data_IF_818507834856
#
_entry.id   IF_818507834856
#
_cell.length_a   1.000
_cell.length_b   1.000
_cell.length_c   1.000
_cell.angle_alpha   90.00
_cell.angle_beta   90.00
_cell.angle_gamma   90.00
#
_symmetry.space_group_name_H-M   'P 1'
#
loop_
_entity.id
_entity.type
_entity.pdbx_description
1 polymer ?
#
# COMPACT_ATOMS: atom_id res chain seq x y z
N UNK A 1 10.40 -0.71 2.05
CA UNK A 1 9.55 -0.52 1.06
C UNK A 1 9.73 -1.21 -0.55
N UNK A 2 9.40 -1.22 -1.73
CA UNK A 2 9.61 -1.41 -2.61
C UNK A 2 11.27 -0.41 -3.13
N UNK A 3 12.30 -1.30 -3.40
CA UNK A 3 13.42 -0.63 -3.52
C UNK A 3 13.91 -1.23 -4.95
N UNK A 4 14.24 -0.51 -5.97
CA UNK A 4 14.96 -0.49 -7.49
C UNK A 4 16.55 -0.10 -7.27
N UNK A 5 16.95 -0.87 -8.12
CA UNK A 5 18.29 -0.54 -8.73
C UNK A 5 18.22 -0.38 -9.97
N UNK A 6 18.73 0.43 -10.69
CA UNK A 6 19.03 0.44 -11.95
C UNK A 6 20.96 0.00 -12.12
N UNK A 7 20.78 -0.89 -13.34
CA UNK A 7 22.43 -1.12 -14.40
C UNK A 7 22.13 -0.05 -15.47
N UNK A 8 22.97 0.61 -15.93
CA UNK A 8 22.64 1.06 -16.82
C UNK A 8 23.49 0.65 -18.05
N UNK A 9 24.25 0.18 -17.54
CA UNK A 9 25.16 -0.82 -18.72
C UNK A 9 24.82 -1.91 -19.46
N UNK A 10 23.53 -2.58 -18.88
CA UNK A 10 23.13 -3.74 -19.01
C UNK A 10 21.15 -3.46 -19.18
N UNK A 11 21.36 -1.94 -19.24
CA UNK A 11 19.75 -1.27 -19.67
C UNK A 11 18.85 -1.98 -18.88
N UNK A 12 18.53 -2.35 -17.49
CA UNK A 12 17.91 -3.21 -16.78
C UNK A 12 17.21 -2.73 -15.49
N UNK A 13 16.15 -2.47 -15.09
CA UNK A 13 15.86 -2.00 -13.56
C UNK A 13 15.53 -3.41 -12.72
N UNK A 14 16.09 -3.47 -11.46
CA UNK A 14 16.00 -4.81 -10.83
C UNK A 14 14.74 -4.07 -9.81
N UNK A 15 13.77 -4.59 -9.21
CA UNK A 15 12.80 -4.49 -8.47
C UNK A 15 12.53 -5.34 -7.30
N UNK A 16 12.86 -4.74 -6.03
CA UNK A 16 12.86 -5.28 -4.86
C UNK A 16 11.89 -5.42 -4.66
N UNK A 17 11.07 -6.16 -3.52
CA UNK A 17 9.79 -5.98 -2.65
C UNK A 17 10.24 -6.21 -1.38
N UNK A 18 9.76 -6.00 -0.20
CA UNK A 18 9.98 -5.64 1.43
C UNK A 18 9.98 -7.90 1.63
N UNK A 19 10.94 -7.46 2.51
CA UNK A 19 10.95 -9.64 2.83
C UNK A 19 10.11 -9.73 3.70
N UNK A 20 9.15 -8.97 3.99
CA UNK A 20 7.99 -9.88 4.83
C UNK A 20 7.13 -10.13 3.47
N UNK A 21 6.95 -9.86 2.64
CA UNK A 21 6.42 -10.52 1.38
C UNK A 21 7.16 -11.80 0.26
N UNK A 22 6.23 -12.20 -0.15
CA UNK A 22 6.80 -13.87 -0.65
C UNK A 22 6.82 -13.29 -2.34
N UNK A 23 6.91 -11.82 -2.83
CA UNK A 23 7.53 -11.84 -4.34
C UNK A 23 8.79 -11.86 -4.25
N UNK A 24 8.77 -12.36 -5.34
CA UNK A 24 9.64 -12.48 -6.26
C UNK A 24 10.83 -11.24 -6.52
N UNK A 25 11.79 -10.77 -6.43
CA UNK A 25 12.63 -9.55 -7.64
C UNK A 25 12.05 -9.73 -8.99
N UNK A 26 11.62 -8.72 -9.43
CA UNK A 26 11.36 -8.52 -10.95
C UNK A 26 12.57 -7.71 -11.43
N UNK A 27 12.73 -8.35 -12.72
CA UNK A 27 13.92 -7.36 -13.50
C UNK A 27 13.20 -7.21 -14.97
N UNK A 28 13.22 -6.08 -15.05
CA UNK A 28 12.84 -4.96 -16.58
C UNK A 28 14.19 -4.67 -16.98
N UNK A 29 13.47 -4.84 -18.64
CA UNK A 29 14.88 -3.74 -19.42
C UNK A 29 13.42 -2.55 -19.10
N UNK A 30 15.16 -1.44 -19.93
CA UNK A 30 14.37 -0.10 -19.51
C UNK A 30 14.90 0.43 -21.24
N UNK A 31 14.18 1.32 -21.25
CA UNK A 31 14.96 2.00 -22.47
C UNK A 31 15.44 3.92 -22.02
N UNK A 32 14.77 4.43 -20.88
CA UNK A 32 15.24 5.60 -20.40
C UNK A 32 15.15 5.61 -18.93
N UNK A 33 15.62 6.51 -18.30
CA UNK A 33 15.39 6.77 -16.36
C UNK A 33 13.77 7.00 -16.89
N UNK A 34 13.02 7.57 -17.45
CA UNK A 34 11.83 7.94 -17.18
C UNK A 34 10.95 6.80 -17.29
N UNK A 35 10.96 5.31 -18.59
CA UNK A 35 10.86 3.93 -18.09
C UNK A 35 11.12 3.33 -16.75
N UNK A 36 11.93 3.83 -16.60
CA UNK A 36 12.29 3.42 -14.91
C UNK A 36 11.63 3.59 -14.02
N UNK A 37 11.70 5.06 -14.10
CA UNK A 37 10.49 5.90 -12.61
C UNK A 37 9.02 5.60 -13.00
N UNK A 38 8.54 4.99 -14.43
CA UNK A 38 7.06 4.94 -14.46
C UNK A 38 6.76 3.16 -14.03
N UNK A 39 7.87 2.44 -14.19
CA UNK A 39 7.76 0.87 -13.72
C UNK A 39 7.61 0.91 -12.37
N UNK A 40 8.66 1.79 -11.41
CA UNK A 40 8.57 1.98 -10.40
C UNK A 40 7.44 2.13 -9.54
N UNK A 41 6.83 3.67 -10.37
CA UNK A 41 5.58 4.03 -9.99
C UNK A 41 4.19 2.94 -9.90
N UNK A 42 4.25 2.33 -11.09
CA UNK A 42 3.47 1.20 -11.12
C UNK A 42 3.37 0.38 -10.15
N UNK A 43 4.70 -0.23 -10.11
CA UNK A 43 4.67 -1.77 -9.26
C UNK A 43 4.41 -1.55 -7.84
N UNK A 44 4.87 0.08 -7.54
CA UNK A 44 4.90 0.43 -6.01
C UNK A 44 2.90 0.69 -5.97
N UNK A 45 2.02 1.68 -6.58
CA UNK A 45 0.90 1.36 -7.07
C UNK A 45 0.27 -0.47 -6.55
N UNK A 46 0.56 -0.64 -7.50
CA UNK A 46 -0.10 -2.16 -7.33
C UNK A 46 0.31 -2.70 -6.19
N UNK A 47 1.72 -2.90 -5.77
CA UNK A 47 1.93 -3.63 -4.26
C UNK A 47 1.22 -3.02 -3.31
N UNK A 48 0.87 -1.58 -2.91
CA UNK A 48 0.49 -0.52 -1.71
C UNK A 48 -1.55 -1.43 -1.81
N UNK A 49 -1.95 -1.29 -3.25
CA UNK A 49 -3.03 -1.73 -3.84
C UNK A 49 -3.55 -2.66 -2.99
N UNK A 50 -2.55 -3.89 -3.69
CA UNK A 50 -2.81 -5.24 -3.25
C UNK A 50 -2.25 -5.73 -1.53
N UNK A 51 -1.88 -5.32 -1.40
CA UNK A 51 -1.51 -5.23 0.47
C UNK A 51 -2.26 -5.25 1.00
N UNK A 52 -3.37 -3.67 0.64
CA UNK A 52 -4.17 -3.27 1.41
C UNK A 52 -5.53 -4.07 1.15
N UNK A 53 -5.76 -4.44 -0.13
CA UNK A 53 -6.72 -4.95 -0.59
C UNK A 53 -7.00 -6.31 0.66
N UNK A 54 -6.38 -7.16 0.09
CA UNK A 54 -5.76 -8.69 0.77
C UNK A 54 -6.01 -8.01 2.37
N UNK A 55 -6.02 -7.00 3.42
CA UNK A 55 -5.92 -6.91 4.38
C UNK A 55 -7.28 -6.21 4.85
N UNK A 56 -7.98 -5.42 4.07
CA UNK A 56 -9.72 -5.37 4.38
C UNK A 56 -10.44 -6.23 3.86
N UNK A 57 -10.02 -7.08 2.92
CA UNK A 57 -10.89 -8.31 2.75
C UNK A 57 -10.69 -8.80 3.81
N UNK A 58 -9.45 -9.29 4.62
CA UNK A 58 -9.05 -10.63 5.58
C UNK A 58 -9.55 -9.42 6.87
N UNK A 59 -9.75 -8.31 6.93
CA UNK A 59 -10.57 -7.95 8.36
C UNK A 59 -11.94 -7.59 8.28
N UNK A 60 -12.54 -7.80 7.27
CA UNK A 60 -14.45 -7.31 7.31
C UNK A 60 -14.51 -9.21 7.45
N UNK A 61 -14.12 -10.49 6.61
CA UNK A 61 -14.15 -11.50 7.04
C UNK A 61 -13.85 -12.20 8.29
N UNK A 62 -12.50 -11.57 9.05
CA UNK A 62 -12.42 -11.54 10.37
C UNK A 62 -13.61 -11.04 11.22
N UNK A 63 -13.89 -9.69 11.11
CA UNK A 63 -15.00 -9.66 11.55
C UNK A 63 -16.34 -9.75 11.90
N UNK A 64 -16.72 -10.14 10.15
CA UNK A 64 -17.89 -10.83 10.14
C UNK A 64 -17.98 -12.58 11.12
N UNK A 65 -16.99 -13.56 11.00
CA UNK A 65 -17.11 -14.92 11.66
C UNK A 65 -17.25 -14.46 13.48
N UNK A 66 -16.66 -13.33 13.67
CA UNK A 66 -16.05 -12.86 14.90
C UNK A 66 -17.62 -12.26 15.81
N UNK A 67 -18.73 -11.88 14.97
CA UNK A 67 -19.89 -11.46 15.27
C UNK A 67 -19.78 -9.82 15.80
N UNK A 68 -18.21 -8.92 15.32
CA UNK A 68 -17.69 -7.53 15.93
C UNK A 68 -18.13 -6.86 14.83
N UNK A 69 -18.89 -7.28 13.79
CA UNK A 69 -18.45 -6.18 12.57
C UNK A 69 -19.74 -5.09 12.72
N UNK A 70 -19.08 -3.94 13.39
CA UNK A 70 -19.63 -2.79 13.60
C UNK A 70 -20.09 -1.48 12.82
N UNK A 71 -21.00 -0.75 12.80
CA UNK A 71 -20.94 0.21 11.68
C UNK A 71 -20.04 1.30 11.72
N UNK A 72 -19.08 1.61 12.70
CA UNK A 72 -17.51 2.46 12.10
C UNK A 72 -16.70 1.25 11.26
N UNK A 73 -16.90 0.06 11.75
CA UNK A 73 -16.02 -0.63 11.20
C UNK A 73 -16.04 -0.83 9.45
N UNK A 74 -17.75 -1.27 9.62
CA UNK A 74 -18.44 -0.98 7.51
C UNK A 74 -17.69 0.24 7.15
N UNK A 75 -17.89 1.20 7.42
CA UNK A 75 -18.09 2.58 6.91
C UNK A 75 -16.46 2.71 6.59
N UNK A 76 -15.02 2.14 7.54
CA UNK A 76 -13.75 1.70 7.42
C UNK A 76 -13.69 1.54 6.71
N UNK A 77 -13.67 0.15 5.99
CA UNK A 77 -13.70 -0.89 5.07
C UNK A 77 -14.05 -0.13 3.71
N UNK A 78 -15.27 0.28 4.05
CA UNK A 78 -16.18 0.50 2.51
C UNK A 78 -14.94 2.04 1.72
N UNK A 79 -14.66 2.77 2.69
CA UNK A 79 -14.17 3.85 2.53
C UNK A 79 -12.61 3.34 1.97
N UNK A 80 -11.72 2.76 2.36
CA UNK A 80 -10.49 1.74 2.23
C UNK A 80 -11.19 1.51 0.57
N UNK A 81 -11.78 0.63 0.41
CA UNK A 81 -12.20 -0.25 -0.83
C UNK A 81 -12.29 1.30 -1.54
N UNK A 82 -13.36 2.52 -1.29
CA UNK A 82 -13.33 3.31 -2.16
C UNK A 82 -12.35 4.02 -2.51
N UNK A 83 -11.24 4.10 -1.99
CA UNK A 83 -9.99 4.54 -2.26
C UNK A 83 -8.74 3.56 -3.04
N UNK A 84 -8.92 2.37 -2.69
CA UNK A 84 -8.26 1.48 -3.46
C UNK A 84 -8.77 1.41 -4.68
N UNK A 85 -10.07 1.36 -4.91
CA UNK A 85 -10.57 1.72 -6.35
C UNK A 85 -10.35 2.32 -7.37
N UNK A 86 -10.23 3.22 -6.54
CA UNK A 86 -10.47 4.81 -7.60
C UNK A 86 -9.36 5.04 -7.57
N UNK A 87 -7.91 4.75 -7.13
CA UNK A 87 -6.79 5.02 -7.21
C UNK A 87 -5.51 4.03 -7.55
N UNK A 88 -5.96 2.57 -7.66
CA UNK A 88 -4.79 1.95 -7.93
C UNK A 88 -4.71 1.64 -9.30
N UNK A 89 -5.14 2.48 -10.07
CA UNK A 89 -4.23 2.36 -11.85
C UNK A 89 -3.65 3.82 -11.54
N UNK A 90 -4.08 4.70 -10.54
CA UNK A 90 -4.05 6.29 -10.80
C UNK A 90 -2.43 6.68 -10.50
N UNK A 91 -2.13 7.80 -9.58
CA UNK A 91 -1.00 8.50 -9.00
C UNK A 91 -1.00 7.62 -7.73
N UNK A 92 0.79 7.57 -8.00
CA UNK A 92 0.99 7.07 -6.49
C UNK A 92 0.74 7.92 -5.54
N UNK A 93 1.10 9.28 -5.81
CA UNK A 93 1.17 10.12 -4.85
C UNK A 93 -0.29 10.22 -4.74
N UNK A 94 -1.40 10.70 -5.43
CA UNK A 94 -3.24 10.75 -5.00
C UNK A 94 -3.36 9.24 -3.92
N UNK A 95 -2.90 8.29 -4.26
CA UNK A 95 -3.30 6.76 -3.65
C UNK A 95 -2.47 7.10 -2.33
N UNK A 96 -1.41 7.55 -1.90
CA UNK A 96 -0.86 7.58 -0.60
C UNK A 96 -1.19 8.42 0.16
N UNK A 97 -1.19 9.62 -0.65
CA UNK A 97 -2.08 10.62 0.05
C UNK A 97 -3.94 10.72 0.55
N UNK A 98 -4.70 9.71 0.13
CA UNK A 98 -5.98 9.74 0.34
C UNK A 98 -5.62 8.40 1.73
N UNK A 99 -4.79 7.30 1.51
CA UNK A 99 -4.53 6.28 2.12
C UNK A 99 -4.39 6.97 3.79
N UNK A 100 -3.32 8.21 3.67
CA UNK A 100 -2.54 9.26 5.03
C UNK A 100 -4.21 9.66 5.81
N UNK A 101 -5.22 10.56 4.19
CA UNK A 101 -5.90 11.25 4.81
C UNK A 101 -6.95 10.26 5.40
N UNK A 102 -7.07 8.74 5.14
CA UNK A 102 -8.02 7.78 5.78
C UNK A 102 -7.31 6.91 7.54
N UNK A 103 -6.22 7.68 7.89
CA UNK A 103 -5.85 7.22 9.07
C UNK A 103 -6.66 6.64 9.67
N UNK A 104 -7.76 7.42 10.09
CA UNK A 104 -8.77 7.30 11.32
C UNK A 104 -9.70 6.40 11.16
N UNK A 105 -9.82 5.93 9.81
CA UNK A 105 -10.71 4.58 9.23
C UNK A 105 -9.53 3.70 9.70
N UNK A 106 -8.73 3.69 9.05
CA UNK A 106 -7.83 2.62 9.31
C UNK A 106 -7.77 2.01 10.63
N UNK A 107 -7.28 2.77 12.05
CA UNK A 107 -7.42 2.62 13.40
C UNK A 107 -8.66 2.00 13.69
N UNK A 108 -9.92 1.70 12.77
CA UNK A 108 -11.17 1.48 13.66
C UNK A 108 -11.43 -0.21 12.90
N UNK A 109 -10.19 -0.57 12.23
CA UNK A 109 -10.04 -1.77 11.42
C UNK A 109 -8.81 -2.42 12.10
N UNK A 110 -7.68 -2.04 12.40
CA UNK A 110 -6.62 -2.31 13.07
C UNK A 110 -7.20 -3.67 14.05
N UNK A 111 -6.24 -4.40 13.94
CA UNK A 111 -6.54 -6.23 15.08
C UNK A 111 -6.40 -5.44 16.68
N UNK A 112 -7.16 -6.31 17.56
CA UNK A 112 -6.50 -6.06 18.84
C UNK A 112 -5.28 -6.46 19.13
N UNK A 113 -5.07 -6.05 20.45
CA UNK A 113 -3.31 -6.58 21.01
C UNK A 113 -3.37 -8.07 21.32
N UNK A 114 -4.80 -8.83 21.17
CA UNK A 114 -4.90 -10.07 21.74
C UNK A 114 -5.46 -10.87 20.25
N UNK A 115 -5.18 -10.24 19.00
CA UNK A 115 -5.83 -10.94 17.85
C UNK A 115 -4.48 -11.61 17.37
N UNK A 116 -4.62 -12.85 17.09
CA UNK A 116 -3.94 -13.47 16.38
C UNK A 116 -2.99 -13.13 14.76
N UNK A 117 -4.32 -11.82 14.61
CA UNK A 117 -3.84 -11.23 13.17
C UNK A 117 -3.12 -9.83 13.83
N UNK A 118 -2.60 -9.58 15.24
CA UNK A 118 -1.92 -8.61 15.02
C UNK A 118 -0.37 -8.47 14.59
N UNK A 119 0.29 -9.63 14.68
CA UNK A 119 1.76 -9.80 13.98
C UNK A 119 1.86 -9.59 12.25
N UNK A 120 0.83 -9.76 11.85
CA UNK A 120 0.48 -9.47 10.45
C UNK A 120 0.35 -8.10 10.09
N UNK A 121 -0.52 -7.70 10.74
CA UNK A 121 -0.61 -6.38 11.17
C UNK A 121 0.77 -5.27 11.25
N UNK A 122 1.50 -5.52 12.13
CA UNK A 122 2.65 -4.96 12.33
C UNK A 122 3.58 -4.93 11.41
N UNK A 123 3.97 -6.31 11.14
CA UNK A 123 4.92 -6.75 10.19
C UNK A 123 4.97 -6.36 8.78
N UNK A 124 3.96 -6.52 8.60
CA UNK A 124 3.32 -6.11 7.02
C UNK A 124 2.63 -5.17 6.11
N UNK A 125 1.59 -4.23 7.17
CA UNK A 125 0.41 -3.57 6.93
C UNK A 125 0.84 -2.42 7.18
N UNK A 126 1.20 -1.67 8.30
CA UNK A 126 1.49 -0.64 9.22
C UNK A 126 2.58 -0.01 9.25
N UNK A 127 3.73 -1.18 8.14
CA UNK A 127 4.87 -0.15 7.61
C UNK A 127 4.20 0.40 6.22
N UNK A 128 3.37 -0.41 5.41
CA UNK A 128 3.10 -0.13 4.52
C UNK A 128 2.32 1.30 4.59
N UNK A 129 1.68 1.72 5.75
CA UNK A 129 0.84 2.70 5.81
C UNK A 129 1.40 3.91 6.66
N UNK A 130 2.71 3.82 7.00
CA UNK A 130 3.95 4.43 7.88
C UNK A 130 4.31 5.00 6.15
N UNK A 131 5.05 4.30 5.65
CA UNK A 131 5.51 4.85 4.28
C UNK A 131 4.51 5.09 3.60
N UNK A 132 2.99 5.22 3.21
CA UNK A 132 2.49 5.78 2.52
C UNK A 132 2.05 7.70 2.95
N UNK A 133 1.86 7.59 4.51
CA UNK A 133 2.36 8.87 5.39
C UNK A 133 3.66 9.26 4.81
N UNK A 134 4.46 9.11 5.25
CA UNK A 134 5.96 9.77 5.06
C UNK A 134 6.14 10.14 3.38
N UNK A 135 5.77 9.21 2.22
CA UNK A 135 5.32 9.56 0.86
C UNK A 135 4.41 10.85 0.79
N UNK A 136 3.55 10.64 1.54
CA UNK A 136 2.49 11.59 1.13
C UNK A 136 3.14 13.02 1.53
N UNK A 137 3.38 12.99 2.99
CA UNK A 137 4.05 14.49 3.50
C UNK A 137 5.48 14.87 2.32
N UNK A 138 6.29 13.98 2.23
CA UNK A 138 7.29 14.72 1.38
C UNK A 138 6.21 14.89 0.37
N UNK A 139 5.72 14.41 -0.99
CA UNK A 139 4.93 15.11 -2.04
C UNK A 139 3.71 16.04 -1.75
N UNK A 140 3.50 16.61 -0.64
CA UNK A 140 2.70 17.58 -0.30
C UNK A 140 2.95 19.34 -0.90
N UNK A 141 4.67 19.25 -0.97
CA UNK A 141 4.89 20.90 -1.67
C UNK A 141 4.46 20.56 -3.00
N UNK A 142 4.19 19.75 -3.78
CA UNK A 142 3.89 19.50 -5.01
C UNK A 142 2.77 19.46 -5.75
N UNK A 143 1.74 19.62 -4.45
CA UNK A 143 -0.12 19.35 -5.07
C UNK A 143 -0.79 20.87 -4.60
N UNK A 144 0.13 22.34 -4.21
CA UNK A 144 -0.14 23.47 -3.99
C UNK A 144 0.24 23.93 -5.33
N UNK A 145 0.45 23.88 -5.91
CA UNK A 145 0.50 24.23 -7.30
C UNK A 145 -0.03 23.77 -7.89
#
# INVERSE_FOLDING_TARGET
>A
MITATIHPDQRVLVVQYPDFTNLKQEVHLISSNQHAENLIRIRSVKFISNALRSYVNGREVAYFYAGSLTIPRITAIAQLRLILDTFSEGSLIRLTHRIAQAKHALNKIEPSLNSSKRINYEQKIKPVLEWCDQYAAAAYPILKK
#
